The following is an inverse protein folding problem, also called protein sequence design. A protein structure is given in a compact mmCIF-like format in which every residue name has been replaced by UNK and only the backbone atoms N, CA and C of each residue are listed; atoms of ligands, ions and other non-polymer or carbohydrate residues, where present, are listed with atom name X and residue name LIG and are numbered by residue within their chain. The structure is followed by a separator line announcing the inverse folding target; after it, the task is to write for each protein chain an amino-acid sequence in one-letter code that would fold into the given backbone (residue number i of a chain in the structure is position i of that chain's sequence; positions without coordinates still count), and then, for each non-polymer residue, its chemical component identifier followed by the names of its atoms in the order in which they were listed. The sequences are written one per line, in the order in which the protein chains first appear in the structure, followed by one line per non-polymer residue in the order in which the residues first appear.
data_IF_516768872799
#
_entry.id   IF_516768872799
#
_cell.length_a   1.000
_cell.length_b   1.000
_cell.length_c   1.000
_cell.angle_alpha   90.00
_cell.angle_beta   90.00
_cell.angle_gamma   90.00
#
_symmetry.space_group_name_H-M   'P 1'
#
loop_
_entity.id
_entity.type
_entity.pdbx_description
1 polymer ?
#
# COMPACT_ATOMS: atom_id res chain seq x y z
N UNK A 1 5.55 -25.00 -22.88
CA UNK A 1 5.91 -25.84 -21.85
C UNK A 1 4.66 -25.59 -21.23
N UNK A 2 3.49 -26.21 -20.66
CA UNK A 2 2.59 -26.32 -19.33
C UNK A 2 2.32 -24.95 -18.99
N UNK A 3 1.15 -24.78 -19.13
CA UNK A 3 0.54 -23.63 -18.11
C UNK A 3 -0.47 -24.44 -17.77
N UNK A 4 -0.77 -24.21 -16.44
CA UNK A 4 -1.98 -24.88 -15.40
C UNK A 4 -2.81 -24.04 -14.91
N UNK A 5 -3.92 -23.94 -15.32
CA UNK A 5 -4.79 -22.94 -14.50
C UNK A 5 -5.88 -24.46 -13.70
N UNK A 6 -6.03 -23.80 -12.46
CA UNK A 6 -6.30 -24.70 -11.50
C UNK A 6 -7.91 -24.09 -11.25
N UNK A 7 -8.83 -25.18 -12.08
CA UNK A 7 -10.18 -24.68 -11.74
C UNK A 7 -10.99 -25.80 -11.61
N UNK A 8 -10.98 -26.15 -9.90
CA UNK A 8 -11.52 -27.22 -9.57
C UNK A 8 -12.63 -27.35 -9.30
N UNK A 9 -13.79 -27.80 -10.35
CA UNK A 9 -15.31 -28.33 -10.62
C UNK A 9 -15.10 -29.52 -9.95
N UNK A 10 -15.62 -29.72 -8.76
CA UNK A 10 -15.86 -30.86 -8.09
C UNK A 10 -17.32 -31.54 -8.57
N UNK A 11 -16.92 -32.37 -9.52
CA UNK A 11 -18.08 -33.37 -10.30
C UNK A 11 -18.32 -34.71 -9.36
N UNK A 12 -19.12 -35.52 -8.23
CA UNK A 12 -18.94 -36.07 -7.92
C UNK A 12 -19.85 -36.96 -8.83
N UNK A 13 -19.16 -38.48 -8.86
CA UNK A 13 -19.78 -39.40 -9.43
C UNK A 13 -21.64 -39.83 -9.16
N UNK A 14 -22.48 -40.04 -9.81
CA UNK A 14 -23.97 -40.29 -9.54
C UNK A 14 -24.03 -42.12 -10.53
N UNK A 15 -24.08 -43.06 -9.67
CA UNK A 15 -24.02 -44.13 -10.18
C UNK A 15 -25.94 -44.60 -9.95
N UNK A 16 -26.78 -44.98 -10.42
CA UNK A 16 -27.63 -45.22 -9.66
C UNK A 16 -27.93 -46.84 -10.26
N UNK A 17 -28.60 -47.70 -8.65
CA UNK A 17 -28.88 -49.29 -8.92
C UNK A 17 -30.14 -48.94 -8.78
N UNK A 18 -31.56 -49.41 -9.80
CA UNK A 18 -32.37 -49.70 -9.29
C UNK A 18 -33.23 -50.79 -7.89
N UNK A 19 -34.70 -50.33 -7.88
CA UNK A 19 -35.86 -50.57 -8.04
C UNK A 19 -36.93 -49.93 -7.41
N UNK A 20 -38.09 -49.60 -8.17
CA UNK A 20 -39.34 -50.18 -8.00
C UNK A 20 -40.30 -49.28 -8.76
N UNK A 21 -41.28 -49.92 -9.59
CA UNK A 21 -42.02 -49.16 -10.54
C UNK A 21 -43.46 -49.23 -9.52
N UNK A 22 -43.79 -47.99 -9.65
CA UNK A 22 -45.14 -47.60 -9.72
C UNK A 22 -45.54 -45.74 -10.27
N UNK A 23 -45.84 -45.90 -11.53
CA UNK A 23 -46.47 -44.93 -12.08
C UNK A 23 -47.20 -43.35 -11.32
N UNK A 24 -46.70 -42.62 -11.92
CA UNK A 24 -47.40 -40.87 -12.22
C UNK A 24 -46.57 -39.60 -11.31
N UNK A 25 -45.60 -39.24 -11.47
CA UNK A 25 -45.25 -38.18 -11.00
C UNK A 25 -44.64 -36.82 -11.78
N UNK A 26 -44.78 -35.83 -12.54
CA UNK A 26 -44.11 -35.28 -12.95
C UNK A 26 -42.67 -34.78 -11.95
N UNK A 27 -41.19 -34.90 -12.69
CA UNK A 27 -40.00 -34.88 -12.23
C UNK A 27 -39.79 -33.18 -12.03
N UNK A 28 -39.96 -32.48 -11.40
CA UNK A 28 -39.56 -31.29 -10.45
C UNK A 28 -38.38 -32.33 -9.90
N UNK A 29 -37.03 -32.72 -9.81
CA UNK A 29 -36.16 -32.94 -9.35
C UNK A 29 -35.97 -31.76 -8.27
N UNK A 30 -36.16 -31.94 -7.26
CA UNK A 30 -35.65 -30.79 -5.75
C UNK A 30 -34.03 -31.00 -5.95
N UNK A 31 -33.56 -29.89 -6.94
CA UNK A 31 -32.53 -29.52 -6.46
C UNK A 31 -32.19 -28.62 -5.16
N UNK A 32 -32.45 -29.43 -4.13
CA UNK A 32 -31.82 -29.23 -2.25
C UNK A 32 -30.82 -27.94 -2.65
N UNK A 33 -30.92 -26.88 -2.93
CA UNK A 33 -30.03 -25.70 -1.87
C UNK A 33 -30.04 -25.77 -0.81
N UNK A 34 -29.09 -26.15 -0.34
CA UNK A 34 -28.80 -26.07 0.95
C UNK A 34 -28.20 -24.49 1.31
N UNK A 35 -29.57 -23.58 2.14
CA UNK A 35 -29.00 -22.31 2.11
C UNK A 35 -28.20 -22.66 3.15
N UNK A 36 -26.98 -21.40 2.92
CA UNK A 36 -25.78 -21.11 4.01
C UNK A 36 -26.87 -20.94 5.23
N UNK A 37 -26.53 -20.70 6.63
CA UNK A 37 -26.68 -20.42 7.63
C UNK A 37 -26.36 -18.92 8.06
N UNK A 38 -26.85 -18.68 8.68
CA UNK A 38 -26.19 -16.82 8.56
C UNK A 38 -24.93 -16.70 8.70
N UNK A 39 -24.56 -17.40 10.22
CA UNK A 39 -22.95 -17.37 10.39
C UNK A 39 -21.96 -18.17 9.48
N UNK A 40 -22.56 -19.13 8.63
CA UNK A 40 -21.70 -19.43 7.07
C UNK A 40 -21.30 -18.70 6.27
N UNK A 41 -22.83 -17.43 6.14
CA UNK A 41 -22.80 -16.61 4.50
C UNK A 41 -22.01 -15.35 5.25
N UNK A 42 -22.05 -15.14 6.38
CA UNK A 42 -20.88 -14.33 7.19
C UNK A 42 -19.91 -14.48 7.31
N UNK A 43 -19.42 -15.75 7.10
CA UNK A 43 -17.52 -16.48 7.19
C UNK A 43 -17.46 -15.86 5.67
N UNK A 44 -18.05 -16.65 4.66
CA UNK A 44 -17.86 -16.43 3.41
C UNK A 44 -17.89 -14.96 2.56
N UNK A 45 -18.69 -13.76 3.14
CA UNK A 45 -18.25 -12.68 3.12
C UNK A 45 -16.85 -11.78 3.70
N UNK A 46 -16.88 -12.16 4.62
CA UNK A 46 -15.65 -12.17 5.62
C UNK A 46 -14.24 -12.73 4.67
N UNK A 47 -14.31 -13.89 4.49
CA UNK A 47 -13.24 -14.45 3.56
C UNK A 47 -13.50 -14.22 1.98
N UNK A 48 -14.21 -13.66 1.36
CA UNK A 48 -14.32 -12.75 0.43
C UNK A 48 -14.12 -11.12 0.11
N UNK A 49 -14.04 -10.77 1.49
CA UNK A 49 -13.50 -9.32 1.15
C UNK A 49 -11.70 -9.83 2.03
N UNK A 50 -11.70 -10.51 2.82
CA UNK A 50 -9.94 -10.75 2.65
C UNK A 50 -9.47 -11.19 1.93
N UNK A 51 -10.21 -11.62 0.81
CA UNK A 51 -9.22 -12.39 -0.13
C UNK A 51 -9.25 -11.14 -1.12
N UNK A 52 -9.93 -10.32 -1.74
CA UNK A 52 -10.37 -9.15 -2.24
C UNK A 52 -8.91 -7.81 -1.81
N UNK A 53 -9.09 -7.87 -0.49
CA UNK A 53 -7.79 -7.24 0.00
C UNK A 53 -6.64 -7.46 -0.34
N UNK A 54 -6.33 -8.97 -0.12
CA UNK A 54 -4.91 -9.32 -0.55
C UNK A 54 -4.90 -8.85 -1.87
N UNK A 55 -5.48 -9.48 -2.97
CA UNK A 55 -5.05 -9.40 -4.51
C UNK A 55 -5.25 -7.52 -4.09
N UNK A 56 -5.93 -6.11 -3.81
CA UNK A 56 -5.59 -4.98 -4.27
C UNK A 56 -4.03 -4.36 -3.22
N UNK A 57 -4.29 -4.87 -2.43
CA UNK A 57 -2.74 -4.83 -1.36
C UNK A 57 -1.70 -5.40 -2.41
N UNK A 58 -1.35 -6.53 -3.26
CA UNK A 58 -0.28 -7.22 -3.78
C UNK A 58 -0.45 -5.94 -5.11
N UNK A 59 -1.32 -5.80 -5.42
CA UNK A 59 -1.28 -4.93 -6.43
C UNK A 59 -0.75 -3.69 -6.37
N UNK A 60 -1.42 -2.84 -5.07
CA UNK A 60 -0.57 -1.72 -4.19
C UNK A 60 0.54 -1.32 -4.73
N UNK A 61 1.56 -3.02 -3.84
CA UNK A 61 2.85 -3.38 -3.09
C UNK A 61 3.42 -3.64 -4.49
N UNK A 62 3.16 -3.93 -5.61
CA UNK A 62 3.90 -4.03 -6.47
C UNK A 62 3.74 -2.44 -7.72
N UNK A 63 2.57 -1.85 -7.65
CA UNK A 63 3.05 -0.75 -8.14
C UNK A 63 4.27 0.12 -7.25
N UNK A 64 3.99 -0.09 -5.71
CA UNK A 64 4.61 0.59 -5.26
C UNK A 64 6.04 0.31 -5.50
N UNK A 65 6.39 -0.94 -5.67
CA UNK A 65 8.17 -1.40 -6.03
C UNK A 65 8.57 -1.17 -7.43
N UNK A 66 7.56 -0.63 -8.45
CA UNK A 66 7.92 -0.36 -9.73
C UNK A 66 7.54 1.40 -9.42
N UNK A 67 7.01 2.19 -9.11
CA UNK A 67 7.47 3.11 -8.31
C UNK A 67 8.70 3.75 -7.81
N UNK A 68 9.04 2.90 -7.10
CA UNK A 68 10.12 3.23 -6.39
C UNK A 68 11.69 2.90 -7.36
N UNK A 69 11.36 1.91 -8.26
CA UNK A 69 12.50 1.89 -9.55
C UNK A 69 12.63 2.73 -10.21
N UNK A 70 11.37 3.15 -10.26
CA UNK A 70 11.35 4.24 -11.29
C UNK A 70 11.57 5.78 -10.84
N UNK A 71 12.16 6.31 -9.62
CA UNK A 71 12.44 7.30 -8.53
C UNK A 71 11.17 8.24 -8.95
N UNK A 72 9.76 7.85 -8.68
CA UNK A 72 8.47 8.30 -8.96
C UNK A 72 7.22 7.93 -8.42
N UNK A 73 7.92 8.27 -6.73
CA UNK A 73 6.91 7.61 -5.87
C UNK A 73 6.93 8.80 -4.86
N UNK A 74 5.14 8.23 -4.02
CA UNK A 74 5.43 9.41 -3.10
C UNK A 74 4.76 8.42 -1.48
N UNK A 75 5.25 8.68 -0.61
CA UNK A 75 4.83 8.18 0.90
C UNK A 75 4.00 9.52 1.49
N UNK A 76 2.83 9.29 1.54
CA UNK A 76 1.51 9.86 2.08
C UNK A 76 1.68 9.80 3.79
N UNK A 77 2.23 10.51 4.62
CA UNK A 77 2.06 9.81 5.75
C UNK A 77 1.05 10.05 6.99
N UNK A 78 0.12 9.51 7.40
CA UNK A 78 -0.82 9.08 8.34
C UNK A 78 0.03 9.47 9.76
N UNK A 79 0.83 9.01 9.79
CA UNK A 79 1.42 9.23 11.27
C UNK A 79 3.14 9.68 11.24
N UNK A 80 3.38 10.88 11.77
CA UNK A 80 4.91 10.98 11.93
C UNK A 80 5.30 10.23 13.33
N UNK A 81 6.66 9.80 13.10
CA UNK A 81 7.63 9.60 14.65
C UNK A 81 8.50 10.62 14.86
N UNK A 82 8.79 10.79 16.02
CA UNK A 82 10.00 12.11 16.10
C UNK A 82 11.00 11.24 17.32
N UNK A 83 12.10 11.36 17.42
CA UNK A 83 13.33 10.73 17.62
C UNK A 83 12.98 10.12 18.79
N UNK A 84 11.83 9.99 19.86
CA UNK A 84 11.86 9.53 20.83
C UNK A 84 10.23 8.59 21.17
N UNK A 85 9.74 8.21 19.45
CA UNK A 85 9.26 7.19 19.34
C UNK A 85 7.49 8.10 19.23
N UNK A 86 7.42 9.19 19.61
CA UNK A 86 5.97 9.95 19.90
C UNK A 86 5.28 9.82 18.88
N UNK A 87 4.21 8.81 18.50
CA UNK A 87 3.46 9.41 17.40
C UNK A 87 2.39 10.35 17.19
N UNK A 88 2.48 11.04 16.16
CA UNK A 88 1.63 12.29 15.69
C UNK A 88 0.82 12.21 14.49
N UNK A 89 -0.64 11.96 14.80
CA UNK A 89 -1.53 11.57 13.59
C UNK A 89 -1.45 12.54 12.71
N UNK A 90 -1.57 12.70 11.64
CA UNK A 90 -1.19 14.25 10.64
C UNK A 90 -2.22 13.52 9.22
N UNK A 91 -2.42 14.94 8.54
CA UNK A 91 -3.41 14.41 7.44
C UNK A 91 -2.05 14.50 6.00
N UNK A 92 -2.36 13.37 4.95
CA UNK A 92 -1.20 12.34 4.61
C UNK A 92 -1.22 13.60 2.93
N UNK A 93 -2.19 14.37 3.10
CA UNK A 93 -1.90 15.53 1.75
C UNK A 93 -0.92 16.68 1.90
N UNK A 94 -0.27 16.78 3.49
CA UNK A 94 0.31 17.96 3.78
C UNK A 94 1.60 17.26 4.26
N UNK A 95 1.66 15.98 4.56
CA UNK A 95 2.61 15.29 5.49
C UNK A 95 3.52 14.11 4.62
N UNK A 96 4.51 14.14 3.28
CA UNK A 96 5.12 13.58 2.52
C UNK A 96 6.45 13.63 2.51
N UNK A 97 6.76 12.33 1.29
CA UNK A 97 7.87 12.48 1.13
C UNK A 97 7.81 11.92 -0.57
N UNK A 98 8.26 13.00 -1.29
CA UNK A 98 8.17 12.14 -2.76
C UNK A 98 9.32 12.53 -3.55
N UNK A 99 9.79 11.28 -4.31
CA UNK A 99 10.75 11.38 -4.84
C UNK A 99 10.03 11.28 -6.16
N UNK A 100 10.54 12.55 -7.28
CA UNK A 100 10.39 12.68 -8.75
C UNK A 100 11.57 12.61 -9.28
N UNK A 101 12.02 11.73 -10.35
CA UNK A 101 12.78 12.07 -11.28
C UNK A 101 14.58 12.20 -10.73
N UNK A 102 15.15 13.49 -10.69
CA UNK A 102 16.01 14.00 -10.26
C UNK A 102 15.83 14.63 -8.76
N UNK A 103 14.74 14.43 -8.51
CA UNK A 103 14.57 15.51 -7.02
C UNK A 103 13.57 14.66 -6.07
N UNK A 104 13.57 14.96 -4.82
CA UNK A 104 13.54 14.48 -3.87
C UNK A 104 12.94 15.79 -2.86
N UNK A 105 11.81 15.89 -2.65
CA UNK A 105 10.40 16.61 -1.55
C UNK A 105 10.71 16.34 -0.16
N UNK A 106 10.57 16.89 0.66
CA UNK A 106 10.15 16.42 2.14
C UNK A 106 9.17 17.59 2.38
N UNK A 107 8.12 16.82 3.13
CA UNK A 107 6.80 18.50 3.11
C UNK A 107 6.47 17.49 4.87
N UNK A 108 6.09 18.72 5.95
CA UNK A 108 5.52 18.70 6.80
C UNK A 108 4.78 19.65 7.22
N UNK A 109 3.78 19.56 7.50
CA UNK A 109 2.91 20.83 7.88
C UNK A 109 3.01 21.05 9.37
N UNK A 110 3.20 21.79 9.93
CA UNK A 110 2.55 21.91 11.56
C UNK A 110 1.50 23.44 11.50
N UNK A 111 0.88 22.60 12.55
CA UNK A 111 -0.56 23.38 13.00
C UNK A 111 0.12 24.70 13.54
N UNK A 112 -0.18 26.00 12.93
CA UNK A 112 -0.03 26.83 14.06
C UNK A 112 1.43 28.46 13.29
N UNK A 113 2.00 27.97 12.20
CA UNK A 113 3.20 28.83 11.94
C UNK A 113 2.63 29.12 10.57
N UNK A 114 2.20 29.41 9.48
CA UNK A 114 1.63 29.67 8.26
C UNK A 114 3.25 29.88 7.38
N UNK A 115 3.66 29.23 6.47
CA UNK A 115 4.37 29.18 5.75
C UNK A 115 4.30 30.01 3.99
N UNK A 116 4.90 30.60 2.99
CA UNK A 116 4.42 31.08 2.14
C UNK A 116 3.28 30.96 1.23
N UNK A 117 2.75 29.13 1.25
CA UNK A 117 1.61 28.97 1.02
C UNK A 117 0.46 28.88 1.67
N UNK A 118 0.70 29.45 3.02
CA UNK A 118 -1.04 29.49 3.59
C UNK A 118 -1.02 28.76 4.57
N UNK A 119 -0.33 27.38 4.41
CA UNK A 119 -0.42 26.00 5.10
C UNK A 119 0.74 26.25 5.99
N UNK A 120 0.97 25.96 7.66
CA UNK A 120 2.05 26.36 8.37
C UNK A 120 3.06 24.97 8.25
N UNK A 121 3.94 24.84 7.59
CA UNK A 121 4.73 23.71 7.25
C UNK A 121 6.41 24.17 6.40
N UNK A 122 7.18 23.17 6.58
CA UNK A 122 8.61 23.07 5.98
C UNK A 122 8.27 22.13 4.95
N UNK A 123 8.46 22.92 3.63
CA UNK A 123 9.28 21.94 2.15
C UNK A 123 10.63 21.84 1.95
N UNK A 124 11.30 20.78 2.13
CA UNK A 124 12.29 20.47 1.65
C UNK A 124 12.47 20.08 0.56
N UNK A 125 13.73 20.68 -0.39
CA UNK A 125 13.89 20.09 -1.58
C UNK A 125 15.24 19.93 -1.62
N UNK A 126 15.34 18.54 -2.38
CA UNK A 126 16.80 18.03 -2.78
C UNK A 126 17.24 17.41 -3.99
N UNK A 127 18.78 16.93 -4.30
CA UNK A 127 19.06 15.94 -5.20
C UNK A 127 19.49 14.61 -4.27
N UNK A 128 18.71 13.85 -5.07
CA UNK A 128 19.16 12.61 -4.34
C UNK A 128 20.08 11.49 -5.01
N UNK A 129 21.14 10.53 -4.01
CA UNK A 129 22.34 10.49 -4.40
C UNK A 129 22.51 9.27 -3.73
N UNK A 130 23.75 8.31 -4.27
CA UNK A 130 23.86 6.83 -3.89
C UNK A 130 22.25 6.33 -3.12
N UNK A 131 22.07 6.02 -4.18
CA UNK A 131 20.42 5.02 -4.37
C UNK A 131 20.69 3.86 -4.01
N UNK A 132 20.55 3.58 -3.00
CA UNK A 132 20.31 1.99 -3.03
C UNK A 132 18.83 1.21 -3.01
N UNK A 133 18.50 -0.61 -2.89
CA UNK A 133 17.74 -1.09 -2.76
C UNK A 133 18.22 -2.40 -2.25
N UNK A 134 17.65 -2.99 -1.33
CA UNK A 134 17.75 -4.07 -0.42
C UNK A 134 16.03 -4.80 -0.66
N UNK A 135 16.12 -6.45 -0.86
CA UNK A 135 14.86 -6.94 -0.77
C UNK A 135 15.59 -8.40 0.48
N UNK A 136 14.84 -8.43 1.43
CA UNK A 136 15.15 -9.50 2.55
C UNK A 136 14.49 -10.72 2.11
N UNK A 137 14.06 -12.03 2.24
CA UNK A 137 14.25 -13.19 2.49
C UNK A 137 12.78 -13.35 2.56
N UNK A 138 11.65 -12.38 3.11
CA UNK A 138 10.46 -12.14 3.14
C UNK A 138 9.40 -10.86 2.67
N UNK A 139 10.45 -10.54 1.30
CA UNK A 139 10.04 -9.52 0.60
C UNK A 139 9.78 -8.40 0.67
N UNK A 140 10.24 -7.99 1.86
CA UNK A 140 10.45 -6.61 2.35
C UNK A 140 11.32 -5.82 1.95
N UNK A 141 11.51 -4.29 1.35
CA UNK A 141 12.22 -3.39 0.78
C UNK A 141 12.55 -2.48 1.53
N UNK A 142 13.70 -2.39 1.51
CA UNK A 142 14.61 -1.59 2.39
C UNK A 142 15.19 -0.51 1.05
N UNK A 143 14.73 0.51 0.63
CA UNK A 143 15.14 1.49 0.03
C UNK A 143 16.14 2.65 0.41
N UNK A 144 17.13 3.14 0.38
CA UNK A 144 17.54 4.13 0.83
C UNK A 144 18.12 5.10 -0.33
N UNK A 145 18.75 6.29 0.66
CA UNK A 145 19.38 7.51 -0.54
C UNK A 145 19.60 8.46 0.60
N UNK A 146 20.84 9.11 -0.06
CA UNK A 146 20.87 10.66 0.77
C UNK A 146 20.33 11.70 -0.41
N UNK A 147 19.67 12.36 -0.02
CA UNK A 147 19.37 13.90 -0.11
C UNK A 147 20.06 14.98 0.17
N UNK A 148 20.33 15.86 -0.77
CA UNK A 148 21.52 17.14 -0.30
C UNK A 148 20.36 18.26 -0.84
N UNK A 149 20.17 19.47 -0.31
CA UNK A 149 19.22 20.36 -0.51
C UNK A 149 19.53 21.58 0.40
N UNK A 150 19.59 22.86 0.06
CA UNK A 150 20.19 23.91 0.57
C UNK A 150 19.54 24.14 2.19
N UNK A 151 18.22 23.62 3.00
CA UNK A 151 17.58 23.42 4.11
C UNK A 151 17.81 22.29 4.58
N UNK A 152 18.49 20.92 3.94
CA UNK A 152 18.12 19.23 4.55
C UNK A 152 19.23 18.67 3.73
N UNK A 153 20.10 18.38 4.53
CA UNK A 153 21.08 17.01 3.71
C UNK A 153 21.03 16.10 5.05
N UNK A 154 20.66 15.20 3.99
CA UNK A 154 19.76 14.02 4.93
C UNK A 154 20.17 12.32 4.53
N UNK A 155 20.37 11.64 5.16
CA UNK A 155 19.75 10.14 4.74
C UNK A 155 18.59 10.01 4.67
N UNK A 156 18.14 9.23 3.71
CA UNK A 156 16.97 8.94 3.95
C UNK A 156 16.19 7.30 3.81
N UNK A 157 16.17 6.39 4.51
CA UNK A 157 15.70 5.01 4.71
C UNK A 157 14.01 4.43 4.25
N UNK A 158 14.10 3.76 3.16
CA UNK A 158 12.30 4.29 3.47
C UNK A 158 12.22 2.22 3.39
N UNK A 159 11.66 1.69 4.15
CA UNK A 159 11.16 0.28 4.54
C UNK A 159 9.33 0.37 4.06
N UNK A 160 9.51 -1.00 2.76
CA UNK A 160 8.64 -1.12 2.36
C UNK A 160 8.02 -2.52 2.86
N UNK A 161 6.89 -3.10 3.62
CA UNK A 161 6.31 -3.76 3.91
C UNK A 161 5.51 -4.80 2.99
N UNK A 162 6.44 -5.87 2.67
CA UNK A 162 5.84 -6.77 1.76
C UNK A 162 4.11 -7.30 1.94
N UNK A 163 3.50 -7.11 0.48
CA UNK A 163 2.12 -7.47 0.22
C UNK A 163 1.43 -6.61 0.41
N UNK A 164 1.91 -5.41 0.83
CA UNK A 164 1.12 -3.91 1.11
C UNK A 164 2.06 -2.81 0.57
N UNK A 165 1.33 -1.73 0.36
CA UNK A 165 1.96 -0.53 0.00
C UNK A 165 2.20 0.35 1.19
N UNK A 166 2.08 -0.05 2.52
CA UNK A 166 1.94 0.68 3.92
C UNK A 166 4.17 0.91 3.81
N UNK A 167 4.42 1.21 4.54
CA UNK A 167 5.61 1.95 4.25
C UNK A 167 6.02 2.83 5.35
N UNK A 168 7.54 2.65 6.02
CA UNK A 168 7.99 3.90 7.21
C UNK A 168 9.21 4.29 6.33
N UNK A 169 9.08 5.77 6.45
CA UNK A 169 10.61 6.34 6.03
C UNK A 169 10.89 7.11 6.79
N UNK A 170 12.58 7.02 7.62
CA UNK A 170 12.74 8.18 8.32
C UNK A 170 13.98 8.50 7.60
N UNK A 171 14.00 9.99 8.34
CA UNK A 171 15.12 10.87 7.42
C UNK A 171 15.79 11.31 8.63
N UNK A 172 17.08 10.73 8.56
CA UNK A 172 18.17 11.17 9.36
C UNK A 172 19.05 12.42 8.86
N UNK A 173 18.57 13.68 9.78
CA UNK A 173 19.83 14.78 8.93
C UNK A 173 21.23 14.27 9.55
N UNK A 174 21.63 14.94 8.22
CA UNK A 174 23.33 15.39 8.88
C UNK A 174 23.57 16.14 9.72
N UNK A 175 23.03 17.56 10.17
CA UNK A 175 23.23 18.41 10.89
C UNK A 175 22.36 18.23 12.81
N UNK A 176 21.92 17.54 12.72
CA UNK A 176 21.44 17.10 13.93
C UNK A 176 21.00 15.81 14.17
N UNK A 177 20.97 15.02 15.64
CA UNK A 177 20.60 13.57 15.49
C UNK A 177 18.74 13.92 15.52
N UNK A 178 18.03 14.52 15.28
CA UNK A 178 16.63 14.47 15.51
C UNK A 178 16.15 14.58 14.00
N UNK A 179 16.19 12.88 14.13
CA UNK A 179 15.45 11.91 13.14
C UNK A 179 13.79 12.00 13.35
N UNK A 180 12.75 11.85 11.94
CA UNK A 180 11.63 11.40 11.82
C UNK A 180 11.39 11.14 11.04
N UNK A 181 10.16 9.91 11.27
CA UNK A 181 9.54 8.93 10.57
C UNK A 181 8.35 9.06 9.96
N UNK A 182 8.01 9.16 8.69
CA UNK A 182 7.05 9.01 7.88
C UNK A 182 6.48 8.05 7.93
N UNK A 183 5.41 7.21 8.38
CA UNK A 183 4.72 5.90 8.09
C UNK A 183 3.50 6.34 7.55
N UNK A 184 3.16 5.41 6.88
CA UNK A 184 1.86 5.76 5.92
C UNK A 184 1.65 4.83 4.43
N UNK A 185 1.24 5.44 3.49
CA UNK A 185 0.98 4.64 1.89
C UNK A 185 1.92 5.54 1.26
N UNK A 186 2.82 4.53 0.89
CA UNK A 186 3.72 4.43 -0.40
C UNK A 186 2.86 4.22 -2.08
N UNK A 187 2.90 5.17 -2.60
CA UNK A 187 2.15 5.12 -4.19
C UNK A 187 3.26 5.77 -5.62
N UNK A 188 2.80 5.25 -6.81
CA UNK A 188 3.24 5.85 -7.60
C UNK A 188 2.60 7.88 -7.42
N UNK A 189 3.59 8.81 -7.81
CA UNK A 189 3.20 9.83 -7.82
C UNK A 189 1.77 10.46 -9.21
N UNK A 190 1.38 9.46 -10.01
CA UNK A 190 0.29 9.55 -10.69
C UNK A 190 -0.86 9.22 -10.17
N UNK A 191 -1.05 8.70 -8.63
CA UNK A 191 -1.75 7.90 -8.10
C UNK A 191 -2.37 8.92 -6.95
N UNK A 192 -1.38 9.44 -6.78
CA UNK A 192 -0.89 10.91 -5.57
C UNK A 192 -2.60 12.02 -5.95
N UNK A 193 -3.63 12.30 -4.57
CA UNK A 193 -4.20 13.42 -4.78
C UNK A 193 -3.61 14.94 -4.55
N UNK A 194 -1.93 14.70 -3.90
CA UNK A 194 -1.58 16.00 -3.92
C UNK A 194 -1.20 16.53 -4.91
N UNK A 195 -0.73 16.33 -6.24
CA UNK A 195 -0.83 16.63 -7.38
C UNK A 195 -2.03 17.24 -8.37
N UNK A 196 -3.63 16.73 -7.74
CA UNK A 196 -4.17 16.84 -8.36
C UNK A 196 -5.13 17.88 -7.98
N UNK A 197 -4.30 18.15 -6.74
CA UNK A 197 -4.52 19.54 -5.51
C UNK A 197 -4.00 20.65 -5.62
N UNK A 198 -2.73 20.59 -6.53
CA UNK A 198 -1.98 21.44 -7.02
C UNK A 198 -0.91 22.12 -6.06
N UNK A 199 -0.69 20.95 -4.88
CA UNK A 199 0.18 21.53 -3.68
C UNK A 199 1.68 21.63 -4.34
N UNK A 200 2.08 20.91 -5.17
CA UNK A 200 3.18 20.71 -6.22
C UNK A 200 3.12 20.75 -7.29
N UNK A 201 2.70 22.27 -7.85
CA UNK A 201 3.11 22.62 -9.42
C UNK A 201 4.52 22.52 -9.55
N UNK A 202 4.51 21.94 -10.62
CA UNK A 202 5.94 22.49 -11.40
C UNK A 202 5.67 23.49 -12.24
#
# INVERSE_FOLDING_TARGET
MKRVLFLLLVSVFMLPAFHSEAQVQGTQTPTHYQELTKQQQRQVKRDLRKKAREVANQQAFNAAVDALKDRNWVLMASTLYGPRGSAIPVSDNTNFIQFKGNTVYVQLAFNGIAGPNGLGGITVQGTPSQITTNTDKHGNITYSFYVNGIALTAQVVVNLSAGSNYANATVYPMMNGNNLTFSGTLVPTSQSGIFRSGFISY
#
